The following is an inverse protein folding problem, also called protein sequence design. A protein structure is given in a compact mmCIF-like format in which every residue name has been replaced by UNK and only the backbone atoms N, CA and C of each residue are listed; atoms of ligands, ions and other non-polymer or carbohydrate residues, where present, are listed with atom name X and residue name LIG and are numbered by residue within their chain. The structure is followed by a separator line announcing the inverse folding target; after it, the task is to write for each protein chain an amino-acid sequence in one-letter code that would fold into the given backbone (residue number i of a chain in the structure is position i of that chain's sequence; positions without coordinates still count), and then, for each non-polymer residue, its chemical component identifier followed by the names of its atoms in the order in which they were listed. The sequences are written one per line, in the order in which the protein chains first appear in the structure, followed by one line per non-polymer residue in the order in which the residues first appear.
data_IF_847229380311
#
_entry.id   IF_847229380311
#
_cell.length_a   1.000
_cell.length_b   1.000
_cell.length_c   1.000
_cell.angle_alpha   90.00
_cell.angle_beta   90.00
_cell.angle_gamma   90.00
#
_symmetry.space_group_name_H-M   'P 1'
#
loop_
_entity.id
_entity.type
_entity.pdbx_description
1 polymer ?
#
# COMPACT_ATOMS: atom_id res chain seq x y z
N UNK A 1 -1.20 -11.02 15.83
CA UNK A 1 -1.70 -11.56 14.57
C UNK A 1 -1.12 -12.48 13.87
N UNK A 2 -1.91 -13.35 13.37
CA UNK A 2 -1.45 -14.48 12.69
C UNK A 2 -1.72 -14.51 10.97
N UNK A 3 -0.56 -14.37 10.69
CA UNK A 3 -0.87 -14.61 8.93
C UNK A 3 0.04 -16.22 8.15
N UNK A 4 -0.46 -17.34 7.91
CA UNK A 4 -0.65 -18.12 7.83
C UNK A 4 0.66 -19.11 8.77
N UNK A 5 2.40 -18.86 8.28
CA UNK A 5 3.15 -19.16 9.67
C UNK A 5 4.16 -18.22 10.53
N UNK A 6 3.14 -16.84 9.95
CA UNK A 6 3.77 -15.83 10.63
C UNK A 6 3.31 -15.30 12.00
N UNK A 7 3.81 -15.21 12.82
CA UNK A 7 3.35 -14.44 13.73
C UNK A 7 3.75 -13.31 14.38
N UNK A 8 3.17 -12.12 14.20
CA UNK A 8 3.18 -10.50 14.57
C UNK A 8 2.87 -10.27 16.11
N UNK A 9 3.54 -9.73 17.16
CA UNK A 9 3.45 -9.46 18.48
C UNK A 9 3.62 -8.16 18.53
N UNK A 10 2.82 -7.08 18.97
CA UNK A 10 2.13 -5.48 19.34
C UNK A 10 2.06 -5.66 20.09
N UNK A 11 2.66 -4.51 21.34
CA UNK A 11 2.42 -3.98 22.85
C UNK A 11 3.91 -3.30 23.04
N UNK A 12 3.03 -2.77 23.89
CA UNK A 12 4.14 -1.29 24.80
C UNK A 12 4.65 -1.58 25.83
N UNK A 13 4.75 -3.34 26.33
CA UNK A 13 5.74 -4.04 27.11
C UNK A 13 6.29 -5.11 26.69
N UNK A 14 7.69 -4.52 26.73
CA UNK A 14 8.55 -5.58 25.78
C UNK A 14 8.77 -6.99 26.82
N UNK A 15 8.39 -6.92 28.06
CA UNK A 15 8.77 -8.24 29.10
C UNK A 15 7.83 -8.97 28.85
N UNK A 16 6.19 -8.40 29.16
CA UNK A 16 5.30 -9.41 28.78
C UNK A 16 5.06 -9.79 26.95
N UNK A 17 5.71 -9.50 26.11
CA UNK A 17 6.15 -9.91 24.96
C UNK A 17 7.07 -11.28 24.72
N UNK A 18 7.90 -11.10 25.87
CA UNK A 18 8.64 -12.15 25.96
C UNK A 18 8.45 -13.33 26.67
N UNK A 19 7.68 -13.02 27.97
CA UNK A 19 6.80 -14.12 28.70
C UNK A 19 5.82 -14.97 27.58
N UNK A 20 5.15 -14.49 26.75
CA UNK A 20 4.31 -14.70 25.66
C UNK A 20 4.83 -15.62 24.66
N UNK A 21 6.24 -14.85 23.91
CA UNK A 21 7.27 -16.07 22.85
C UNK A 21 7.61 -16.90 24.08
N UNK A 22 8.27 -17.31 24.78
CA UNK A 22 8.41 -17.72 25.90
C UNK A 22 7.61 -19.21 26.12
N UNK A 23 6.25 -18.88 26.39
CA UNK A 23 4.94 -19.73 26.54
C UNK A 23 4.84 -20.14 25.20
N UNK A 24 4.41 -19.70 24.08
CA UNK A 24 4.46 -20.27 23.00
C UNK A 24 5.66 -21.58 22.18
N UNK A 25 6.77 -20.83 22.52
CA UNK A 25 7.72 -21.66 22.36
C UNK A 25 7.62 -23.47 22.61
N UNK A 26 6.83 -23.16 24.21
CA UNK A 26 6.80 -24.62 24.52
C UNK A 26 6.02 -25.76 23.64
N UNK A 27 4.77 -24.99 23.35
CA UNK A 27 3.89 -25.66 21.94
C UNK A 27 4.01 -25.89 20.86
N UNK A 28 5.28 -24.83 20.15
CA UNK A 28 5.26 -24.82 18.45
C UNK A 28 6.97 -24.37 18.20
N UNK A 29 7.38 -25.20 17.32
CA UNK A 29 8.70 -24.72 17.05
C UNK A 29 8.79 -23.56 16.41
N UNK A 30 9.17 -22.79 16.37
CA UNK A 30 9.54 -21.49 15.98
C UNK A 30 10.83 -20.34 16.37
N UNK A 31 10.69 -19.85 15.07
CA UNK A 31 12.33 -18.74 15.76
C UNK A 31 11.62 -17.61 15.68
N UNK A 32 12.11 -16.46 16.86
CA UNK A 32 12.52 -15.61 16.79
C UNK A 32 13.18 -14.42 16.21
N UNK A 33 12.06 -13.68 14.99
CA UNK A 33 12.59 -12.85 13.91
C UNK A 33 13.35 -11.19 14.72
N UNK A 34 13.07 -10.87 15.78
CA UNK A 34 13.43 -9.67 16.56
C UNK A 34 12.49 -9.09 16.06
N UNK A 35 12.79 -7.61 15.52
CA UNK A 35 11.51 -6.41 15.65
C UNK A 35 11.72 -6.61 13.88
N UNK A 36 10.06 -6.37 13.90
CA UNK A 36 9.93 -6.41 12.39
C UNK A 36 10.21 -4.98 11.41
N UNK A 37 10.71 -5.82 9.98
CA UNK A 37 11.12 -4.77 9.40
C UNK A 37 10.59 -4.68 8.00
N UNK A 38 10.36 -6.16 7.37
CA UNK A 38 8.94 -5.75 6.32
C UNK A 38 8.33 -6.88 6.89
N UNK A 39 6.80 -7.02 6.70
CA UNK A 39 5.58 -7.61 6.95
C UNK A 39 4.98 -7.75 5.90
N UNK A 40 4.55 -8.40 5.05
CA UNK A 40 3.37 -8.57 4.23
C UNK A 40 3.20 -7.31 2.90
N UNK A 41 4.95 -7.32 2.48
CA UNK A 41 4.86 -6.16 1.72
C UNK A 41 5.04 -4.79 1.83
N UNK A 42 5.12 -4.79 3.38
CA UNK A 42 5.26 -3.32 4.03
C UNK A 42 6.71 -3.14 4.44
N UNK A 43 7.12 -2.45 4.42
CA UNK A 43 8.55 -2.20 5.31
C UNK A 43 8.06 -1.24 6.94
N UNK A 44 8.78 -1.35 7.55
CA UNK A 44 8.60 -0.57 8.51
C UNK A 44 9.75 -0.34 9.41
N UNK A 45 9.85 1.01 9.24
CA UNK A 45 11.20 1.48 9.77
C UNK A 45 10.80 1.88 11.77
N UNK A 46 11.14 1.42 12.18
CA UNK A 46 10.70 1.63 14.39
C UNK A 46 11.84 2.81 14.70
N UNK A 47 11.54 3.58 15.28
CA UNK A 47 12.18 4.84 16.03
C UNK A 47 11.48 4.72 16.87
N UNK A 48 12.45 5.48 18.35
CA UNK A 48 11.72 5.53 19.65
C UNK A 48 10.74 6.69 19.56
N UNK A 49 10.59 7.10 18.71
CA UNK A 49 9.80 8.31 18.42
C UNK A 49 8.59 8.04 17.36
N UNK A 50 8.61 7.13 16.40
CA UNK A 50 7.66 6.90 15.65
C UNK A 50 7.92 5.84 14.43
N UNK A 51 7.21 5.11 14.21
CA UNK A 51 6.89 4.32 13.88
C UNK A 51 6.55 4.68 12.17
N UNK A 52 7.44 3.97 10.88
CA UNK A 52 7.27 4.66 9.51
C UNK A 52 6.76 3.26 8.79
N UNK A 53 5.27 3.65 7.96
CA UNK A 53 4.96 1.89 7.34
C UNK A 53 5.21 2.57 5.67
N UNK A 54 5.72 2.12 5.06
CA UNK A 54 6.22 2.51 3.22
C UNK A 54 5.74 0.98 2.53
N UNK A 55 5.44 1.04 1.27
CA UNK A 55 5.61 -0.25 0.42
C UNK A 55 6.93 0.54 -0.62
N UNK A 56 7.97 0.90 -0.35
CA UNK A 56 8.38 1.60 -1.64
C UNK A 56 8.91 0.38 -2.59
N UNK A 57 9.53 -0.65 -2.32
CA UNK A 57 10.02 -1.58 -2.71
C UNK A 57 8.86 -2.89 -3.56
N UNK A 58 7.25 -2.83 -2.91
CA UNK A 58 6.10 -2.97 -3.78
C UNK A 58 6.01 -2.10 -5.01
N UNK A 59 6.04 -0.84 -4.30
CA UNK A 59 5.50 0.10 -5.59
C UNK A 59 7.10 0.15 -6.80
N UNK A 60 8.10 0.04 -6.56
CA UNK A 60 8.66 -0.37 -7.37
C UNK A 60 8.61 -1.64 -8.27
N UNK A 61 8.68 -3.13 -7.24
CA UNK A 61 8.71 -4.00 -8.12
C UNK A 61 7.06 -3.97 -9.18
N UNK A 62 5.76 -3.04 -8.95
CA UNK A 62 4.74 -2.63 -9.47
C UNK A 62 4.75 -2.33 -10.99
N UNK A 63 5.77 -0.87 -10.68
CA UNK A 63 6.42 -0.19 -11.68
C UNK A 63 7.20 -1.16 -12.89
N UNK A 64 8.25 -2.21 -12.20
CA UNK A 64 9.25 -2.98 -13.15
C UNK A 64 7.68 -3.62 -13.88
N UNK A 65 6.89 -4.58 -13.20
CA UNK A 65 6.32 -5.50 -14.01
C UNK A 65 5.40 -4.94 -14.65
N UNK A 66 5.13 -3.89 -15.05
CA UNK A 66 4.21 -2.91 -16.12
C UNK A 66 5.18 -1.60 -16.79
N UNK A 67 6.22 -2.74 -16.86
CA UNK A 67 7.07 -1.48 -17.57
C UNK A 67 7.22 -0.05 -17.58
N UNK A 68 6.87 0.44 -16.46
CA UNK A 68 6.35 1.65 -16.08
C UNK A 68 8.01 2.36 -14.87
N UNK A 69 8.79 1.59 -15.05
CA UNK A 69 10.06 1.93 -14.62
C UNK A 69 10.80 3.12 -14.75
N UNK A 70 10.56 3.14 -16.27
CA UNK A 70 11.13 4.53 -16.48
C UNK A 70 10.20 5.73 -16.83
N UNK A 71 9.00 5.68 -16.67
CA UNK A 71 7.73 6.59 -17.06
C UNK A 71 8.33 7.66 -16.51
N UNK A 72 7.62 8.62 -16.60
CA UNK A 72 7.38 10.46 -16.13
C UNK A 72 6.83 10.50 -14.87
N UNK A 73 7.73 11.16 -14.06
CA UNK A 73 7.11 10.94 -12.65
C UNK A 73 6.10 12.09 -12.38
N UNK A 74 4.58 12.17 -11.87
CA UNK A 74 3.65 13.15 -11.72
C UNK A 74 3.83 13.75 -10.77
N UNK A 75 3.28 14.70 -9.88
CA UNK A 75 3.03 15.57 -8.86
C UNK A 75 1.35 15.03 -8.41
N UNK A 76 0.61 14.80 -8.96
CA UNK A 76 -1.03 14.36 -8.61
C UNK A 76 -1.01 13.23 -9.37
N UNK A 77 -2.28 12.51 -8.69
CA UNK A 77 -2.36 11.24 -9.17
C UNK A 77 -3.30 11.16 -10.27
N UNK A 78 -4.69 12.36 -10.29
CA UNK A 78 -5.57 12.41 -10.83
C UNK A 78 -5.71 14.60 -11.39
N UNK A 79 -6.15 14.48 -12.56
CA UNK A 79 -6.39 15.68 -12.76
C UNK A 79 -8.31 16.06 -12.01
N UNK A 80 -8.55 17.37 -11.35
CA UNK A 80 -9.90 17.35 -10.97
C UNK A 80 -11.07 17.18 -11.91
N UNK A 81 -10.77 17.22 -13.37
CA UNK A 81 -11.94 17.10 -14.19
C UNK A 81 -11.63 16.12 -15.26
N UNK A 82 -10.89 14.58 -14.83
CA UNK A 82 -11.23 13.63 -15.74
C UNK A 82 -12.20 13.40 -15.54
N UNK A 83 -13.06 13.34 -16.33
CA UNK A 83 -14.73 12.49 -16.13
C UNK A 83 -14.37 11.13 -17.64
N UNK A 84 -14.01 10.42 -17.43
CA UNK A 84 -13.92 9.22 -18.16
C UNK A 84 -15.34 8.63 -18.72
N UNK A 85 -16.39 9.02 -18.66
CA UNK A 85 -17.96 8.99 -18.64
C UNK A 85 -17.98 9.12 -20.52
N UNK A 86 -16.90 9.67 -20.76
CA UNK A 86 -17.43 9.53 -22.74
C UNK A 86 -17.73 8.30 -23.14
N UNK A 87 -19.14 8.48 -23.66
CA UNK A 87 -19.77 7.53 -24.19
C UNK A 87 -19.15 6.65 -25.83
N UNK A 88 -18.47 7.24 -26.16
CA UNK A 88 -17.32 7.25 -27.49
C UNK A 88 -16.16 6.76 -27.53
N UNK A 89 -15.72 6.34 -25.73
CA UNK A 89 -14.14 5.93 -25.65
C UNK A 89 -14.16 4.36 -26.05
N UNK A 90 -13.17 3.89 -27.04
CA UNK A 90 -12.65 2.59 -27.13
C UNK A 90 -12.78 1.86 -25.63
N UNK A 91 -13.18 0.36 -26.07
CA UNK A 91 -12.85 -0.37 -24.88
C UNK A 91 -11.74 -0.75 -25.20
N UNK A 92 -10.99 -0.59 -23.36
CA UNK A 92 -9.45 -1.16 -23.55
C UNK A 92 -9.46 -3.06 -23.71
N UNK A 93 -8.51 -3.51 -24.40
CA UNK A 93 -8.76 -4.95 -25.00
C UNK A 93 -8.13 -5.50 -23.68
N UNK A 94 -7.21 -4.98 -23.20
CA UNK A 94 -6.32 -6.15 -21.95
C UNK A 94 -6.93 -5.60 -20.71
N UNK A 95 -8.79 -6.41 -20.15
CA UNK A 95 -9.12 -6.60 -19.57
C UNK A 95 -8.58 -7.07 -18.07
N UNK A 96 -7.66 -7.94 -18.36
CA UNK A 96 -6.42 -8.55 -17.06
C UNK A 96 -5.91 -7.83 -16.65
N UNK A 97 -5.27 -7.14 -17.52
CA UNK A 97 -4.22 -6.09 -16.96
C UNK A 97 -4.74 -4.58 -16.35
N UNK A 98 -5.58 -4.48 -16.41
CA UNK A 98 -6.71 -2.97 -15.79
C UNK A 98 -6.73 -3.82 -14.51
N UNK A 99 -7.56 -4.96 -13.87
CA UNK A 99 -7.97 -5.55 -13.06
C UNK A 99 -6.81 -5.62 -12.33
N UNK A 100 -5.88 -6.43 -12.73
CA UNK A 100 -4.82 -6.76 -11.76
C UNK A 100 -3.68 -5.76 -11.03
N UNK A 101 -3.48 -4.08 -12.35
CA UNK A 101 -3.32 -2.59 -11.75
C UNK A 101 -4.06 -2.37 -10.35
N UNK A 102 -5.48 -2.51 -10.66
CA UNK A 102 -6.93 -2.02 -9.66
C UNK A 102 -6.19 -3.24 -8.19
N UNK A 103 -6.18 -4.26 -8.60
CA UNK A 103 -6.51 -5.03 -6.92
C UNK A 103 -4.83 -4.46 -6.45
N UNK A 104 -3.93 -4.34 -7.19
CA UNK A 104 -2.44 -4.05 -6.91
C UNK A 104 -2.97 -2.33 -5.54
N UNK A 105 -3.42 -1.44 -6.94
CA UNK A 105 -4.11 -0.06 -6.19
C UNK A 105 -4.70 0.20 -5.11
N UNK A 106 -5.01 -0.67 -4.95
CA UNK A 106 -6.72 -1.21 -3.76
C UNK A 106 -5.52 -1.68 -2.81
N UNK A 107 -4.64 -2.73 -2.63
CA UNK A 107 -3.60 -3.08 -1.52
C UNK A 107 -2.64 -1.80 -1.21
N UNK A 108 -1.89 -0.73 -2.29
CA UNK A 108 -1.09 0.66 -1.85
C UNK A 108 -2.03 0.89 -1.03
N UNK A 109 -3.17 1.46 -0.90
CA UNK A 109 -4.13 1.98 -0.13
C UNK A 109 -3.94 1.64 1.19
N UNK A 110 -3.41 1.16 1.56
CA UNK A 110 -3.01 0.51 3.33
C UNK A 110 -1.77 1.48 3.75
N UNK A 111 -0.72 1.69 3.01
CA UNK A 111 0.09 2.91 3.42
C UNK A 111 0.02 3.84 2.50
N UNK A 112 -0.76 4.14 1.78
CA UNK A 112 -1.11 5.55 0.88
C UNK A 112 -1.93 6.14 0.57
N UNK A 113 -2.65 6.55 1.66
CA UNK A 113 -4.20 7.15 1.94
C UNK A 113 -4.30 8.80 0.76
N UNK A 114 -3.32 9.04 0.07
CA UNK A 114 -3.52 9.58 -0.80
C UNK A 114 -3.55 9.67 -2.24
N UNK A 115 -3.68 8.12 -2.15
CA UNK A 115 -4.30 7.67 -3.53
C UNK A 115 -6.02 7.00 -3.71
N UNK A 116 -6.17 7.14 -2.33
CA UNK A 116 -7.42 6.14 -2.15
C UNK A 116 -8.24 6.78 -3.08
N UNK A 117 -9.16 7.72 -3.29
CA UNK A 117 -9.63 8.55 -3.77
C UNK A 117 -10.06 8.12 -5.14
N UNK A 118 -8.77 8.44 -6.22
CA UNK A 118 -8.40 7.80 -7.56
C UNK A 118 -8.63 6.03 -7.45
N UNK A 119 -8.41 5.77 -6.70
CA UNK A 119 -8.45 4.09 -6.78
C UNK A 119 -9.73 3.38 -6.44
N UNK A 120 -10.43 4.21 -5.31
CA UNK A 120 -12.14 4.17 -5.64
C UNK A 120 -12.92 4.11 -7.04
N UNK A 121 -12.63 5.58 -7.54
CA UNK A 121 -12.67 5.67 -8.94
C UNK A 121 -12.74 4.47 -9.86
N UNK A 122 -11.06 4.29 -9.64
CA UNK A 122 -10.98 2.96 -11.25
C UNK A 122 -11.44 2.01 -10.94
N UNK A 123 -11.58 1.79 -9.44
CA UNK A 123 -12.13 0.28 -9.03
C UNK A 123 -13.79 -0.15 -9.87
N UNK A 124 -14.13 1.23 -9.60
CA UNK A 124 -15.96 1.43 -10.14
C UNK A 124 -16.16 0.77 -11.46
N UNK A 125 -15.06 0.80 -12.46
CA UNK A 125 -14.74 0.48 -13.51
C UNK A 125 -13.83 -0.73 -14.01
N UNK A 126 -13.86 -1.74 -13.13
CA UNK A 126 -13.77 -3.40 -13.37
C UNK A 126 -13.94 -3.64 -14.14
N UNK A 127 -15.37 -3.53 -14.28
CA UNK A 127 -15.87 -4.65 -16.02
C UNK A 127 -16.25 -3.36 -16.94
N UNK A 128 -16.14 -2.63 -16.79
CA UNK A 128 -17.08 -1.74 -18.12
C UNK A 128 -15.33 -0.68 -17.84
N UNK A 129 -14.33 -0.93 -18.28
CA UNK A 129 -13.43 0.22 -18.87
C UNK A 129 -13.28 0.17 -19.81
N UNK A 130 -12.39 1.14 -19.91
CA UNK A 130 -11.48 2.33 -21.64
C UNK A 130 -10.76 2.66 -21.38
N UNK A 131 -9.93 3.14 -22.73
CA UNK A 131 -8.96 3.62 -22.93
C UNK A 131 -8.79 5.12 -21.95
N UNK A 132 -9.61 5.62 -21.40
CA UNK A 132 -9.80 7.23 -20.82
C UNK A 132 -9.15 6.40 -19.04
N UNK A 133 -10.38 5.22 -18.59
CA UNK A 133 -9.71 4.63 -17.46
C UNK A 133 -8.16 3.69 -17.78
N UNK A 134 -7.57 3.49 -18.44
CA UNK A 134 -6.24 2.87 -18.78
C UNK A 134 -4.84 3.93 -18.27
N UNK A 135 -5.57 5.06 -19.29
CA UNK A 135 -4.50 6.49 -19.11
C UNK A 135 -4.54 6.80 -17.59
N UNK A 136 -5.82 7.24 -17.17
CA UNK A 136 -6.12 7.59 -15.78
C UNK A 136 -5.14 6.77 -14.86
N UNK A 137 -5.39 5.14 -14.89
CA UNK A 137 -4.47 3.68 -14.00
C UNK A 137 -2.80 4.33 -14.27
N UNK A 138 -2.21 4.84 -15.77
CA UNK A 138 -0.86 5.30 -15.76
C UNK A 138 -0.75 6.55 -15.06
N UNK A 139 -1.48 7.71 -14.90
CA UNK A 139 -0.97 8.42 -13.87
C UNK A 139 -1.05 8.19 -12.73
N UNK A 140 -1.45 7.16 -12.15
CA UNK A 140 -1.71 6.78 -10.91
C UNK A 140 -0.08 6.00 -10.62
N UNK A 141 0.36 5.45 -11.96
CA UNK A 141 1.69 4.74 -11.60
C UNK A 141 2.42 5.81 -12.10
N UNK A 142 2.73 6.77 -12.38
CA UNK A 142 3.43 8.02 -13.11
C UNK A 142 3.59 8.80 -11.33
N UNK A 143 2.23 8.85 -10.43
CA UNK A 143 2.71 10.15 -9.36
C UNK A 143 3.50 8.63 -8.57
N UNK A 144 2.90 7.74 -8.39
CA UNK A 144 3.50 6.11 -7.67
C UNK A 144 5.06 6.43 -7.57
N UNK A 145 5.51 6.57 -8.99
CA UNK A 145 7.00 6.68 -9.02
C UNK A 145 7.72 8.00 -8.62
N UNK A 146 6.82 8.36 -8.79
CA UNK A 146 7.32 10.44 -8.25
C UNK A 146 7.70 10.31 -6.58
N UNK A 147 6.49 9.35 -5.87
CA UNK A 147 6.14 9.21 -4.60
C UNK A 147 6.54 8.09 -3.86
N UNK A 148 7.23 7.29 -4.58
CA UNK A 148 7.82 5.92 -3.46
C UNK A 148 8.13 6.09 -2.25
N UNK A 149 8.59 6.99 -1.75
CA UNK A 149 9.46 7.38 -0.40
C UNK A 149 8.01 7.71 0.45
N UNK A 150 6.70 7.84 -0.29
CA UNK A 150 5.95 8.78 0.93
C UNK A 150 5.11 6.81 1.32
N UNK A 151 5.01 7.55 2.88
CA UNK A 151 4.39 6.60 3.47
C UNK A 151 3.15 6.69 4.87
N UNK A 152 3.17 5.94 5.82
CA UNK A 152 1.90 6.97 6.77
C UNK A 152 3.52 6.66 8.42
N UNK A 153 3.45 7.73 8.66
CA UNK A 153 3.94 8.18 10.05
C UNK A 153 2.94 8.09 11.24
N UNK A 154 3.38 6.95 12.35
CA UNK A 154 2.61 7.28 13.86
C UNK A 154 3.65 7.81 14.53
N UNK A 155 3.69 9.24 15.20
CA UNK A 155 4.50 9.33 16.15
C UNK A 155 3.95 9.24 17.20
N UNK A 156 4.77 8.88 18.67
CA UNK A 156 4.45 8.70 20.27
C UNK A 156 3.92 10.40 20.23
N UNK A 157 2.86 10.31 21.06
CA UNK A 157 2.21 11.64 21.49
C UNK A 157 1.99 11.27 22.90
N UNK A 158 2.16 12.10 23.77
CA UNK A 158 2.51 12.01 25.30
C UNK A 158 0.85 12.61 25.73
N UNK A 159 -0.18 13.02 24.81
CA UNK A 159 -1.14 13.49 25.25
C UNK A 159 -2.20 13.17 24.20
N UNK A 160 -3.09 12.03 24.47
CA UNK A 160 -4.25 12.14 23.57
C UNK A 160 -5.61 12.76 23.57
N UNK A 161 -5.54 14.34 23.34
CA UNK A 161 -6.42 15.10 22.99
C UNK A 161 -7.34 14.76 21.82
N UNK A 162 -8.66 14.14 22.39
CA UNK A 162 -9.61 13.93 21.05
C UNK A 162 -10.05 15.36 21.01
N UNK A 163 -9.77 16.24 19.65
CA UNK A 163 -10.40 17.33 18.91
C UNK A 163 -11.70 16.88 19.27
N UNK A 164 -12.99 17.73 19.36
CA UNK A 164 -14.14 17.25 19.48
C UNK A 164 -14.38 18.25 18.25
#
# INVERSE_FOLDING_TARGET
MVYVDDLLMLGNNESYIASIKKELRKGFEMTDLGYVHYYLRIEVTQHHKFIFLSQRKYIRDLLNRFDMDECNPLTIPMEQNSNPTSIEEKTFEDVTKYRQIVVILIYLTTSRPDISFVVVILSGFMQNHCEGHWSDEKKVLNYLKGTQHFGLKYTQVDDFSFIR
#
